data_IF_799408833097
#
_entry.id   IF_799408833097
#
_cell.length_a   1.000
_cell.length_b   1.000
_cell.length_c   1.000
_cell.angle_alpha   90.00
_cell.angle_beta   90.00
_cell.angle_gamma   90.00
#
_symmetry.space_group_name_H-M   'P 1'
#
loop_
_entity.id
_entity.type
_entity.pdbx_description
1 polymer ?
#
# COMPACT_ATOMS: atom_id res chain seq x y z
N UNK A 1 -42.07 -22.62 -22.66
CA UNK A 1 -40.81 -23.37 -23.12
C UNK A 1 -39.71 -22.07 -23.06
N UNK A 2 -38.88 -21.51 -21.89
CA UNK A 2 -37.79 -21.11 -22.18
C UNK A 2 -36.84 -21.78 -22.22
N UNK A 3 -35.90 -21.44 -23.28
CA UNK A 3 -34.47 -21.96 -23.11
C UNK A 3 -33.57 -21.67 -21.80
N UNK A 4 -33.01 -22.49 -20.86
CA UNK A 4 -31.98 -22.19 -19.81
C UNK A 4 -30.77 -22.03 -20.75
N UNK A 5 -30.45 -20.47 -20.37
CA UNK A 5 -28.97 -20.49 -20.29
C UNK A 5 -27.88 -20.70 -19.21
N UNK A 6 -27.20 -21.73 -19.17
CA UNK A 6 -26.26 -22.49 -18.68
C UNK A 6 -25.00 -21.01 -18.64
N UNK A 7 -25.09 -20.92 -17.48
CA UNK A 7 -23.53 -19.79 -16.56
C UNK A 7 -22.45 -20.46 -16.67
N UNK A 8 -21.59 -20.25 -17.84
CA UNK A 8 -20.24 -20.86 -17.94
C UNK A 8 -19.89 -20.13 -16.38
N UNK A 9 -18.76 -20.84 -15.45
CA UNK A 9 -18.09 -19.72 -14.51
C UNK A 9 -17.03 -19.60 -14.90
N UNK A 10 -17.38 -18.54 -14.42
CA UNK A 10 -16.02 -17.31 -14.17
C UNK A 10 -14.86 -18.05 -13.84
N UNK A 11 -13.81 -17.78 -14.46
CA UNK A 11 -12.26 -17.90 -13.96
C UNK A 11 -12.13 -17.47 -12.98
N UNK A 12 -11.34 -17.99 -12.04
CA UNK A 12 -10.75 -17.95 -10.50
C UNK A 12 -9.77 -17.06 -10.64
N UNK A 13 -9.75 -16.25 -9.35
CA UNK A 13 -8.26 -15.46 -9.11
C UNK A 13 -6.94 -16.45 -9.41
N UNK A 14 -6.78 -17.83 -8.90
CA UNK A 14 -5.90 -18.83 -8.91
C UNK A 14 -5.37 -18.55 -9.95
N UNK A 15 -6.18 -19.06 -11.50
CA UNK A 15 -5.05 -18.81 -13.02
C UNK A 15 -4.48 -17.54 -13.25
N UNK A 16 -4.43 -16.76 -12.89
CA UNK A 16 -3.76 -15.81 -13.53
C UNK A 16 -2.64 -14.97 -12.54
N UNK A 17 -2.46 -15.75 -11.17
CA UNK A 17 -1.31 -15.45 -10.70
C UNK A 17 -0.09 -16.31 -11.45
N UNK A 18 -0.52 -17.58 -11.97
CA UNK A 18 0.66 -18.56 -12.57
C UNK A 18 0.76 -17.77 -14.08
N UNK A 19 -0.18 -17.36 -14.67
CA UNK A 19 -0.12 -16.93 -16.33
C UNK A 19 1.82 -16.24 -16.61
N UNK A 20 1.93 -15.63 -15.75
CA UNK A 20 3.05 -14.36 -15.94
C UNK A 20 4.71 -14.60 -15.84
N UNK A 21 5.02 -16.06 -15.46
CA UNK A 21 6.51 -16.26 -15.26
C UNK A 21 6.81 -17.28 -16.38
N UNK A 22 6.71 -17.16 -17.68
CA UNK A 22 7.15 -18.38 -18.27
C UNK A 22 7.82 -18.03 -19.74
N UNK A 23 9.13 -17.58 -19.75
CA UNK A 23 9.74 -17.13 -20.80
C UNK A 23 10.96 -15.79 -20.71
N UNK A 24 12.11 -16.18 -20.24
CA UNK A 24 13.44 -15.87 -20.60
C UNK A 24 14.81 -16.85 -19.84
N UNK A 25 15.30 -17.81 -20.43
CA UNK A 25 15.63 -18.58 -20.02
C UNK A 25 17.07 -17.67 -20.55
N UNK A 26 17.72 -17.17 -19.57
CA UNK A 26 19.24 -16.10 -19.73
C UNK A 26 20.43 -17.28 -18.43
N UNK A 27 20.89 -18.33 -19.02
CA UNK A 27 21.93 -18.84 -17.57
C UNK A 27 23.00 -17.96 -17.20
N UNK A 28 22.51 -17.82 -16.22
CA UNK A 28 23.32 -17.16 -15.65
C UNK A 28 23.54 -17.62 -14.04
N UNK A 29 24.42 -18.33 -13.67
CA UNK A 29 24.79 -18.87 -12.54
C UNK A 29 24.45 -17.94 -11.54
N UNK A 30 23.17 -18.66 -11.06
CA UNK A 30 22.90 -17.30 -9.34
C UNK A 30 23.25 -18.38 -8.59
N UNK A 31 24.35 -17.32 -7.61
CA UNK A 31 24.71 -17.57 -6.08
C UNK A 31 23.28 -17.44 -5.80
N UNK A 32 22.34 -17.99 -5.07
CA UNK A 32 21.21 -18.42 -4.15
C UNK A 32 21.86 -17.70 -2.95
N UNK A 33 21.31 -16.13 -3.21
CA UNK A 33 21.66 -15.30 -2.15
C UNK A 33 19.82 -15.64 -1.55
N UNK A 34 19.74 -16.26 -0.84
CA UNK A 34 18.61 -16.70 -0.18
C UNK A 34 18.57 -15.14 0.98
N UNK A 35 17.54 -13.98 0.64
CA UNK A 35 17.47 -13.08 1.81
C UNK A 35 16.65 -13.49 3.41
N UNK A 36 17.99 -13.45 4.21
CA UNK A 36 17.57 -14.68 5.66
C UNK A 36 16.41 -13.49 5.98
N UNK A 37 15.38 -14.00 6.07
CA UNK A 37 13.89 -13.19 6.70
C UNK A 37 14.75 -12.76 8.05
N UNK A 38 14.69 -11.57 8.52
CA UNK A 38 15.59 -11.18 9.85
C UNK A 38 14.86 -12.20 10.86
N UNK A 39 15.80 -12.74 11.85
CA UNK A 39 15.72 -13.69 12.60
C UNK A 39 13.98 -12.82 13.61
N UNK A 40 13.36 -12.28 13.15
CA UNK A 40 12.32 -11.82 14.59
C UNK A 40 11.71 -10.92 13.25
N UNK A 41 10.87 -11.80 12.18
CA UNK A 41 10.04 -11.24 11.47
C UNK A 41 8.45 -11.52 11.87
N UNK A 42 8.87 -11.65 12.57
CA UNK A 42 7.13 -12.30 13.22
C UNK A 42 5.95 -12.55 12.35
N UNK A 43 5.04 -12.49 11.87
CA UNK A 43 4.09 -12.69 11.04
C UNK A 43 4.30 -12.35 9.35
N UNK A 44 5.38 -11.27 9.47
CA UNK A 44 4.90 -10.82 8.05
C UNK A 44 6.23 -11.35 6.92
N UNK A 45 5.88 -11.64 5.66
CA UNK A 45 6.44 -12.28 4.71
C UNK A 45 7.32 -11.35 4.16
N UNK A 46 7.30 -10.36 4.05
CA UNK A 46 8.59 -9.32 3.65
C UNK A 46 8.07 -8.10 3.04
N UNK A 47 8.65 -7.09 3.07
CA UNK A 47 7.55 -5.42 2.74
C UNK A 47 7.59 -5.56 0.90
N UNK A 48 8.54 -6.59 -0.01
CA UNK A 48 8.50 -6.43 -1.44
C UNK A 48 7.01 -7.65 -1.62
N UNK A 49 6.20 -7.39 -0.97
CA UNK A 49 5.05 -8.38 -0.77
C UNK A 49 3.70 -7.42 -0.50
N UNK A 50 3.75 -6.71 0.30
CA UNK A 50 3.08 -5.90 0.93
C UNK A 50 2.49 -5.10 -0.94
N UNK A 51 1.50 -4.25 -0.77
CA UNK A 51 0.11 -3.54 -1.87
C UNK A 51 -0.49 -2.46 -0.99
N UNK A 52 0.09 -1.26 -1.88
CA UNK A 52 -0.66 -0.62 -1.76
C UNK A 52 -2.31 -0.61 -1.94
N UNK A 53 -3.50 -0.25 -1.60
CA UNK A 53 -4.61 -0.78 -1.63
C UNK A 53 -5.26 0.85 -2.44
N UNK A 54 -5.51 1.03 -3.86
CA UNK A 54 -6.11 2.19 -4.99
C UNK A 54 -7.64 2.00 -5.33
N UNK A 55 -8.51 2.76 -4.89
CA UNK A 55 -9.85 2.63 -5.62
C UNK A 55 -9.94 3.77 -6.54
N UNK A 56 -10.81 3.40 -7.74
CA UNK A 56 -10.58 4.27 -8.68
C UNK A 56 -11.89 4.09 -9.33
N UNK A 57 -12.65 5.41 -9.63
CA UNK A 57 -13.43 5.24 -10.25
C UNK A 57 -13.45 5.16 -12.13
N UNK A 58 -14.21 4.08 -11.85
CA UNK A 58 -14.34 2.64 -13.03
C UNK A 58 -13.91 3.64 -14.67
N UNK A 59 -14.47 4.89 -14.53
CA UNK A 59 -13.94 5.84 -16.29
C UNK A 59 -12.39 5.91 -16.05
N UNK A 60 -12.26 6.11 -14.93
CA UNK A 60 -11.03 6.42 -15.22
C UNK A 60 -9.24 5.46 -14.85
N UNK A 61 -9.85 4.30 -14.55
CA UNK A 61 -8.86 2.80 -14.26
C UNK A 61 -8.27 2.86 -15.12
N UNK A 62 -7.97 2.52 -16.34
CA UNK A 62 -7.33 2.50 -17.62
C UNK A 62 -6.43 3.66 -17.47
N UNK A 63 -6.81 5.12 -17.68
CA UNK A 63 -6.05 5.75 -17.24
C UNK A 63 -5.44 6.08 -16.16
N UNK A 64 -5.61 5.42 -14.80
CA UNK A 64 -4.67 5.63 -13.70
C UNK A 64 -3.40 4.77 -13.94
N UNK A 65 -4.06 3.40 -14.28
CA UNK A 65 -3.33 2.51 -14.50
C UNK A 65 -1.91 2.82 -15.64
N UNK A 66 -1.92 3.77 -16.60
CA UNK A 66 -1.42 4.10 -17.61
C UNK A 66 -0.44 4.93 -17.18
N UNK A 67 -0.62 6.12 -16.61
CA UNK A 67 0.06 7.01 -16.00
C UNK A 67 1.02 7.00 -14.34
N UNK A 68 0.60 5.91 -13.84
CA UNK A 68 1.22 5.32 -12.89
C UNK A 68 2.62 4.31 -13.32
N UNK A 69 2.15 3.34 -14.26
CA UNK A 69 3.18 3.14 -14.94
C UNK A 69 4.43 3.49 -15.77
N UNK A 70 3.67 4.98 -16.46
CA UNK A 70 4.43 5.66 -16.87
C UNK A 70 5.70 6.32 -16.26
N UNK A 71 4.75 6.67 -15.03
CA UNK A 71 5.51 7.10 -13.95
C UNK A 71 6.50 6.77 -13.21
N UNK A 72 6.26 5.76 -13.08
CA UNK A 72 7.04 4.59 -12.15
C UNK A 72 8.08 3.74 -12.67
N UNK A 73 7.54 3.25 -14.05
CA UNK A 73 8.01 2.23 -14.93
C UNK A 73 6.91 0.79 -14.07
N UNK A 74 7.79 -0.40 -14.57
CA UNK A 74 7.02 -1.29 -14.26
C UNK A 74 5.87 -2.10 -14.74
N UNK A 75 4.92 -2.87 -14.60
CA UNK A 75 4.01 -3.13 -15.55
C UNK A 75 3.02 -3.23 -14.35
N UNK A 76 0.90 -3.12 -15.00
CA UNK A 76 0.39 -3.97 -14.80
C UNK A 76 -0.20 -5.51 -15.30
N UNK A 77 -0.83 -6.15 -14.67
CA UNK A 77 -1.60 -7.30 -14.50
C UNK A 77 -2.59 -7.00 -15.75
N UNK A 78 -2.83 -8.30 -16.48
CA UNK A 78 -4.71 -8.13 -17.10
C UNK A 78 -5.55 -7.50 -15.85
N UNK A 79 -6.51 -6.57 -16.80
CA UNK A 79 -7.78 -6.66 -16.10
C UNK A 79 -8.81 -7.86 -15.90
N UNK A 80 -9.29 -7.95 -14.53
CA UNK A 80 -10.11 -8.65 -14.19
C UNK A 80 -11.40 -8.38 -13.95
N UNK A 81 -12.09 -9.06 -14.01
CA UNK A 81 -13.45 -8.83 -12.54
C UNK A 81 -13.83 -9.83 -11.70
N UNK A 82 -13.31 -9.07 -10.63
CA UNK A 82 -13.53 -10.04 -8.84
C UNK A 82 -14.88 -9.76 -8.48
N UNK A 83 -15.40 -10.82 -7.38
CA UNK A 83 -15.77 -10.24 -6.26
C UNK A 83 -15.32 -10.07 -5.35
N UNK A 84 -15.86 -9.00 -4.35
CA UNK A 84 -15.25 -8.52 -3.02
C UNK A 84 -16.07 -9.21 -2.28
N UNK A 85 -15.42 -10.35 -1.38
CA UNK A 85 -16.07 -10.87 -0.10
C UNK A 85 -15.40 -10.27 1.12
N UNK A 86 -16.82 -10.28 2.21
CA UNK A 86 -17.85 -11.76 2.05
C UNK A 86 -19.00 -10.58 1.73
N UNK A 87 -19.23 -9.85 1.27
CA UNK A 87 -20.48 -9.59 0.76
C UNK A 87 -20.50 -9.47 -0.97
N UNK A 88 -21.47 -9.89 -1.35
CA UNK A 88 -21.90 -9.47 -2.70
C UNK A 88 -21.57 -8.02 -3.51
N UNK A 89 -19.89 -7.84 -4.15
CA UNK A 89 -19.65 -6.81 -5.00
C UNK A 89 -18.86 -7.19 -5.78
N UNK A 90 -18.75 -6.24 -7.05
CA UNK A 90 -17.67 -6.55 -8.18
C UNK A 90 -16.75 -5.36 -8.35
N UNK A 91 -15.72 -5.74 -8.69
CA UNK A 91 -14.75 -4.67 -9.12
C UNK A 91 -13.74 -5.39 -10.21
N UNK A 92 -13.46 -3.99 -11.06
CA UNK A 92 -12.17 -4.39 -12.17
C UNK A 92 -10.65 -4.57 -11.25
N UNK A 93 -9.99 -5.17 -11.26
CA UNK A 93 -8.90 -5.38 -10.59
C UNK A 93 -7.68 -5.25 -11.54
N UNK A 94 -6.83 -4.76 -11.23
CA UNK A 94 -5.48 -5.02 -11.93
C UNK A 94 -4.44 -4.86 -10.61
N UNK A 95 -3.35 -5.76 -10.74
CA UNK A 95 -2.20 -5.67 -9.90
C UNK A 95 -0.55 -5.00 -10.49
N UNK A 96 -0.58 -3.82 -10.33
CA UNK A 96 0.55 -3.37 -10.49
C UNK A 96 1.87 -3.49 -9.76
N UNK A 97 2.81 -3.41 -10.60
CA UNK A 97 4.21 -4.01 -9.86
C UNK A 97 5.38 -3.02 -10.47
N UNK A 98 5.97 -2.07 -9.84
CA UNK A 98 6.63 -0.72 -10.24
C UNK A 98 8.03 -1.25 -8.93
N UNK A 99 9.32 -0.51 -9.60
CA UNK A 99 10.47 -0.45 -8.96
C UNK A 99 10.48 -0.04 -7.31
N UNK A 100 9.64 0.87 -7.40
CA UNK A 100 9.50 1.68 -5.90
C UNK A 100 7.82 1.53 -5.10
N UNK A 101 7.42 0.16 -5.68
CA UNK A 101 6.51 -0.48 -4.72
C UNK A 101 5.35 -1.45 -5.39
N UNK A 102 4.39 -2.01 -5.15
CA UNK A 102 3.41 -2.67 -5.89
C UNK A 102 2.16 -2.03 -4.92
N UNK A 103 0.90 -2.23 -5.95
CA UNK A 103 -0.91 -2.13 -5.48
C UNK A 103 -1.15 -2.80 -6.09
N UNK A 104 -2.52 -3.33 -5.88
CA UNK A 104 -3.56 -3.43 -5.82
C UNK A 104 -4.63 -2.57 -6.53
N UNK A 105 -5.04 -2.10 -7.88
CA UNK A 105 -5.73 -1.26 -8.17
C UNK A 105 -7.28 -1.68 -8.34
N UNK A 106 -8.50 -1.07 -7.74
CA UNK A 106 -9.85 -1.42 -7.62
C UNK A 106 -10.87 -0.53 -8.91
N UNK A 107 -12.02 -1.14 -9.35
CA UNK A 107 -12.63 -0.06 -9.91
C UNK A 107 -13.83 -0.45 -9.83
N UNK A 108 -14.42 -0.73 -8.46
CA UNK A 108 -15.85 -1.29 -8.43
C UNK A 108 -17.10 -0.89 -9.66
N UNK A 109 -17.76 -1.57 -9.98
CA UNK A 109 -19.30 -1.37 -10.26
C UNK A 109 -20.52 -1.69 -10.23
N UNK A 110 -20.42 -1.93 -8.44
CA UNK A 110 -20.88 -1.77 -7.59
C UNK A 110 -21.20 -1.08 -6.59
N UNK A 111 -22.02 -0.66 -5.43
CA UNK A 111 -21.09 -0.32 -4.06
C UNK A 111 -20.36 -0.83 -3.77
N UNK A 112 -19.12 -0.33 -3.03
CA UNK A 112 -18.10 -0.67 -2.03
C UNK A 112 -18.59 -0.55 -0.72
N UNK A 113 -18.46 -2.34 -0.63
CA UNK A 113 -19.08 -2.53 1.02
C UNK A 113 -18.34 -1.85 1.98
N UNK A 114 -18.22 -1.94 3.18
CA UNK A 114 -17.85 -1.53 4.06
C UNK A 114 -16.76 -2.24 4.46
N UNK A 115 -16.08 -2.11 4.90
CA UNK A 115 -15.03 -0.78 5.38
C UNK A 115 -14.01 -0.49 4.13
N UNK A 116 -13.66 -1.53 3.06
CA UNK A 116 -13.52 -1.47 1.86
C UNK A 116 -13.14 0.16 1.26
N UNK A 117 -12.03 0.44 0.88
CA UNK A 117 -12.04 1.53 0.46
C UNK A 117 -11.98 2.68 1.38
N UNK A 118 -11.28 2.00 2.46
CA UNK A 118 -11.36 2.74 3.53
C UNK A 118 -9.73 2.59 4.17
N UNK A 119 -9.25 1.26 3.91
CA UNK A 119 -7.81 0.95 4.17
C UNK A 119 -6.91 0.99 3.05
N UNK A 120 -6.17 1.12 2.99
CA UNK A 120 -4.60 1.81 2.05
C UNK A 120 -3.73 0.97 1.83
N UNK A 121 -3.55 0.24 2.96
CA UNK A 121 -2.14 -0.68 3.13
C UNK A 121 -2.72 -2.13 3.07
N UNK A 122 -2.45 -3.42 2.47
CA UNK A 122 -2.32 -4.79 2.44
C UNK A 122 -1.01 -5.31 2.98
N UNK A 123 -1.25 -6.19 4.31
CA UNK A 123 0.24 -6.92 4.65
C UNK A 123 -0.26 -8.34 4.44
N UNK A 124 1.32 -8.85 3.52
CA UNK A 124 0.85 -10.21 3.50
C UNK A 124 1.51 -11.37 4.51
N UNK A 125 0.83 -11.66 5.37
CA UNK A 125 1.30 -12.71 6.61
C UNK A 125 1.52 -14.33 6.25
N UNK A 126 2.35 -14.32 7.12
CA UNK A 126 2.65 -15.84 7.20
C UNK A 126 1.91 -17.00 7.55
N UNK A 127 1.19 -16.34 8.61
CA UNK A 127 -0.18 -17.59 9.53
C UNK A 127 -1.00 -16.07 9.77
N UNK A 128 -1.99 -16.15 9.41
CA UNK A 128 -3.54 -15.75 9.45
C UNK A 128 -4.11 -15.44 10.94
N UNK A 129 -4.53 -16.63 11.67
CA UNK A 129 -4.80 -16.28 12.87
C UNK A 129 -3.85 -16.41 13.86
N UNK A 130 -2.37 -16.47 13.64
CA UNK A 130 -1.49 -15.74 13.78
C UNK A 130 -1.42 -14.29 14.27
N UNK A 131 -1.48 -13.68 13.12
CA UNK A 131 -1.48 -12.08 13.04
C UNK A 131 -2.54 -11.80 13.25
N UNK A 132 -3.65 -12.17 13.49
CA UNK A 132 -5.31 -11.76 14.28
C UNK A 132 -5.30 -12.11 15.79
N UNK A 133 -4.35 -12.88 16.02
CA UNK A 133 -4.26 -12.65 17.55
C UNK A 133 -2.93 -11.71 18.08
N UNK A 134 -2.07 -11.68 17.44
CA UNK A 134 -1.03 -10.53 17.73
C UNK A 134 -1.57 -9.07 17.53
N UNK A 135 -1.89 -8.73 16.39
CA UNK A 135 -2.90 -8.34 16.62
C UNK A 135 -3.67 -7.27 17.19
N UNK A 136 -4.41 -8.30 17.97
CA UNK A 136 -5.46 -7.87 18.62
C UNK A 136 -4.75 -7.49 20.13
N UNK A 137 -3.48 -8.76 20.32
CA UNK A 137 -2.69 -8.47 21.63
C UNK A 137 -2.22 -6.74 21.72
N UNK A 138 -1.79 -6.21 20.57
CA UNK A 138 -1.39 -5.23 20.47
C UNK A 138 -2.05 -4.04 20.29
N UNK A 139 -3.55 -4.12 20.42
CA UNK A 139 -4.53 -3.32 20.67
C UNK A 139 -5.24 -2.71 18.96
N UNK A 140 -5.37 -3.96 18.09
CA UNK A 140 -5.83 -3.46 16.90
C UNK A 140 -7.42 -3.87 17.29
N UNK A 141 -8.64 -3.44 16.58
CA UNK A 141 -10.08 -4.24 16.40
C UNK A 141 -9.87 -4.96 14.98
N UNK A 142 -10.39 -5.95 15.03
CA UNK A 142 -10.82 -6.65 13.65
C UNK A 142 -12.05 -6.17 12.97
N UNK A 143 -12.18 -5.58 11.95
CA UNK A 143 -13.33 -5.27 11.37
C UNK A 143 -13.99 -6.18 10.40
N UNK A 144 -13.49 -6.98 10.01
CA UNK A 144 -13.78 -7.70 9.13
C UNK A 144 -12.87 -9.12 9.35
N UNK A 145 -14.01 -9.94 10.31
CA UNK A 145 -12.89 -11.47 10.16
C UNK A 145 -12.68 -11.85 9.52
N UNK A 146 -11.65 -13.39 9.34
CA UNK A 146 -10.97 -14.12 8.24
C UNK A 146 -12.00 -14.50 7.19
N UNK A 147 -12.56 -14.13 5.95
CA UNK A 147 -13.21 -14.44 4.80
C UNK A 147 -11.87 -15.46 3.97
N UNK A 148 -12.12 -16.45 2.63
CA UNK A 148 -11.83 -16.79 1.57
C UNK A 148 -11.71 -15.86 0.47
N UNK A 149 -10.69 -15.90 0.22
CA UNK A 149 -10.99 -15.13 -1.23
C UNK A 149 -10.18 -16.46 -2.55
N UNK A 150 -10.18 -15.87 -3.48
CA UNK A 150 -9.82 -16.69 -4.62
C UNK A 150 -7.84 -17.54 -4.11
N UNK A 151 -7.23 -16.77 -3.66
CA UNK A 151 -5.49 -16.64 -3.70
C UNK A 151 -5.57 -17.42 -2.11
N UNK A 152 -6.10 -17.21 -1.35
CA UNK A 152 -5.80 -16.71 0.17
C UNK A 152 -7.21 -17.04 1.17
N UNK A 153 -6.56 -15.95 2.19
CA UNK A 153 -7.55 -15.77 3.56
C UNK A 153 -7.21 -13.95 3.88
N UNK A 154 -8.19 -13.42 4.10
CA UNK A 154 -8.01 -11.33 4.15
C UNK A 154 -8.72 -11.85 5.25
N UNK A 155 -8.52 -10.84 5.75
CA UNK A 155 -8.88 -10.15 7.34
C UNK A 155 -8.92 -8.83 7.19
N UNK A 156 -9.44 -7.35 7.95
CA UNK A 156 -9.40 -6.26 7.67
C UNK A 156 -9.19 -5.63 9.21
N UNK A 157 -8.71 -5.13 9.86
CA UNK A 157 -8.06 -4.74 10.89
C UNK A 157 -8.33 -2.78 10.95
N UNK A 158 -8.27 -2.22 12.24
CA UNK A 158 -8.18 -1.21 12.84
C UNK A 158 -7.34 -0.78 14.03
N UNK A 159 -6.37 0.12 13.62
CA UNK A 159 -5.47 0.33 14.57
C UNK A 159 -6.34 1.49 15.58
N UNK A 160 -5.83 1.90 16.99
CA UNK A 160 -6.12 3.14 17.69
C UNK A 160 -5.58 4.18 16.83
N UNK A 161 -7.13 5.24 16.70
CA UNK A 161 -6.63 6.52 15.39
C UNK A 161 -7.14 6.02 14.46
N UNK A 162 -7.75 5.14 14.35
CA UNK A 162 -8.80 4.54 13.10
C UNK A 162 -7.83 3.91 11.75
N UNK A 163 -6.30 4.11 11.77
CA UNK A 163 -5.94 3.71 10.64
C UNK A 163 -6.37 2.33 10.66
N UNK A 164 -6.84 1.80 8.81
CA UNK A 164 -7.07 0.47 8.76
C UNK A 164 -6.26 -0.06 7.41
N UNK A 165 -6.09 -1.30 7.65
CA UNK A 165 -5.10 -2.12 7.31
C UNK A 165 -6.31 -3.59 6.84
N UNK A 166 -5.26 -4.41 5.55
CA UNK A 166 -5.56 -5.24 5.33
C UNK A 166 -5.04 -6.54 5.51
N UNK A 167 -4.94 -7.25 6.51
CA UNK A 167 -3.99 -8.53 6.18
C UNK A 167 -4.42 -9.76 5.17
N UNK A 168 -3.63 -10.49 4.89
CA UNK A 168 -3.72 -11.34 3.83
C UNK A 168 -3.10 -12.66 3.64
N UNK A 169 -3.31 -13.57 3.30
CA UNK A 169 -2.51 -14.63 3.18
C UNK A 169 -2.82 -15.43 1.97
N UNK A 170 -1.37 -16.09 1.45
CA UNK A 170 -1.59 -16.86 0.57
C UNK A 170 -2.06 -18.43 0.39
N UNK A 171 -2.39 -18.82 -0.39
CA UNK A 171 -2.51 -20.60 -0.41
C UNK A 171 -0.91 -21.34 -0.67
N UNK A 172 -0.69 -20.42 -2.30
CA UNK A 172 0.83 -20.46 -2.65
C UNK A 172 1.80 -19.69 -2.49
N UNK A 173 2.78 -19.99 -1.80
CA UNK A 173 3.50 -18.81 -1.06
C UNK A 173 4.31 -17.87 -2.80
N UNK A 174 3.83 -16.36 -1.95
CA UNK A 174 4.38 -15.62 -3.32
C UNK A 174 6.02 -15.45 -3.73
N UNK A 175 6.42 -15.64 -4.76
CA UNK A 175 7.74 -15.19 -4.79
C UNK A 175 8.04 -14.64 -6.48
N UNK A 176 8.52 -12.92 -5.75
CA UNK A 176 8.99 -12.11 -6.35
C UNK A 176 10.22 -11.63 -6.08
N UNK A 177 10.97 -10.59 -7.00
CA UNK A 177 12.23 -9.86 -7.29
C UNK A 177 11.57 -9.06 -5.95
N UNK A 178 12.94 -8.62 -4.79
CA UNK A 178 12.88 -7.65 -4.29
C UNK A 178 12.55 -6.00 -4.87
N UNK A 179 11.51 -5.18 -4.67
CA UNK A 179 12.02 -3.89 -4.97
C UNK A 179 12.85 -2.88 -4.64
N UNK A 180 13.04 -1.86 -5.83
CA UNK A 180 14.34 -1.13 -5.89
C UNK A 180 14.10 -0.50 -4.74
N UNK A 181 13.16 0.26 -4.34
CA UNK A 181 12.78 0.91 -2.78
C UNK A 181 11.71 0.44 -2.34
N UNK A 182 11.67 0.18 -1.07
CA UNK A 182 9.86 -0.11 -0.07
C UNK A 182 9.45 1.50 0.14
N UNK A 183 8.31 1.40 -0.31
CA UNK A 183 7.41 2.38 -0.15
C UNK A 183 7.70 2.62 1.44
N UNK A 184 6.67 4.27 1.69
CA UNK A 184 7.02 4.63 3.35
C UNK A 184 4.89 4.33 3.40
N UNK A 185 4.22 3.94 4.64
CA UNK A 185 2.80 3.85 4.64
C UNK A 185 2.97 5.19 5.30
N UNK A 186 2.48 6.38 5.01
CA UNK A 186 2.07 7.62 6.22
C UNK A 186 0.63 7.55 6.47
N UNK A 187 0.50 7.54 7.44
CA UNK A 187 -0.60 7.54 8.33
C UNK A 187 -0.40 9.14 9.36
N UNK A 188 -1.90 9.59 9.41
CA UNK A 188 -2.36 10.56 10.45
C UNK A 188 -2.93 9.70 11.80
N UNK A 189 -2.81 10.32 12.74
CA UNK A 189 -2.93 9.85 13.86
C UNK A 189 -3.33 11.18 15.24
N UNK A 190 -4.39 11.71 15.84
CA UNK A 190 -4.04 12.67 16.80
C UNK A 190 -3.37 12.02 18.44
N UNK A 191 -2.87 13.29 18.68
CA UNK A 191 -2.02 13.31 19.75
C UNK A 191 -2.55 11.86 20.82
N UNK A 192 -3.58 12.44 21.11
CA UNK A 192 -4.27 11.13 22.30
C UNK A 192 -4.19 9.89 21.59
N UNK A 193 -4.29 9.49 20.37
CA UNK A 193 -4.05 8.12 19.93
C UNK A 193 -2.26 7.71 19.40
N UNK A 194 -1.92 8.30 19.53
CA UNK A 194 -0.07 8.42 18.97
C UNK A 194 0.78 7.03 19.38
N UNK A 195 0.91 7.45 21.41
CA UNK A 195 1.39 6.42 21.67
C UNK A 195 1.07 5.21 21.47
N UNK A 196 -0.34 4.82 21.63
CA UNK A 196 -0.99 3.61 21.69
C UNK A 196 -0.67 2.84 20.13
N UNK A 197 -0.86 3.78 19.26
CA UNK A 197 -0.52 3.57 17.80
C UNK A 197 0.57 2.61 17.88
N UNK A 198 1.67 3.61 17.91
CA UNK A 198 3.00 3.28 17.99
C UNK A 198 3.39 2.36 18.53
N UNK A 199 3.20 2.20 19.51
CA UNK A 199 3.66 0.81 20.63
C UNK A 199 2.52 -0.13 20.07
N UNK A 200 1.38 -0.68 19.32
CA UNK A 200 0.79 -1.38 18.84
C UNK A 200 1.66 -1.58 17.89
N UNK A 201 1.54 -0.87 16.81
CA UNK A 201 2.17 -1.20 15.58
C UNK A 201 3.80 -2.02 15.92
N UNK A 202 4.30 -1.25 16.63
CA UNK A 202 6.18 -2.03 17.34
C UNK A 202 5.93 -3.63 17.46
N UNK A 203 4.77 -3.12 18.59
CA UNK A 203 4.50 -4.64 19.06
C UNK A 203 4.45 -6.03 18.06
N UNK A 204 3.16 -5.58 16.81
CA UNK A 204 2.79 -6.56 16.12
C UNK A 204 4.11 -6.66 15.11
N UNK A 205 4.42 -5.94 14.37
CA UNK A 205 5.63 -5.59 13.41
C UNK A 205 6.76 -6.20 13.84
N UNK A 206 7.33 -6.48 15.11
CA UNK A 206 8.85 -6.61 15.43
C UNK A 206 9.24 -5.28 15.14
N UNK A 207 8.61 -4.01 14.41
CA UNK A 207 9.34 -3.14 14.29
C UNK A 207 10.28 -2.56 15.31
N UNK A 208 11.01 -1.34 14.73
CA UNK A 208 11.33 -0.56 15.57
C UNK A 208 11.83 1.25 14.68
N UNK A 209 11.55 1.88 16.27
CA UNK A 209 11.27 3.60 15.68
C UNK A 209 12.57 3.86 15.02
N UNK A 210 13.07 4.56 13.53
CA UNK A 210 14.36 4.96 13.35
C UNK A 210 14.41 6.97 13.77
N UNK A 211 13.12 7.26 13.83
CA UNK A 211 13.38 8.51 14.28
C UNK A 211 11.91 9.09 15.14
N UNK A 212 12.00 9.37 16.10
CA UNK A 212 11.10 10.47 16.71
C UNK A 212 11.07 11.87 16.86
N UNK A 213 11.02 13.07 15.96
CA UNK A 213 10.95 14.35 15.97
C UNK A 213 9.89 14.86 16.15
N UNK A 214 10.43 15.29 17.70
CA UNK A 214 8.99 16.49 17.94
C UNK A 214 8.88 17.30 17.56
N UNK A 215 9.49 18.13 16.87
CA UNK A 215 9.58 19.42 16.23
C UNK A 215 9.96 19.14 14.56
N UNK A 216 9.20 18.24 14.57
CA UNK A 216 9.79 18.42 12.86
C UNK A 216 8.90 19.62 11.88
N UNK A 217 9.83 20.08 10.85
CA UNK A 217 8.44 21.11 9.79
C UNK A 217 7.36 20.79 9.62
N UNK A 218 6.03 21.19 9.51
CA UNK A 218 5.00 20.89 9.23
C UNK A 218 4.44 21.59 8.03
N UNK A 219 5.63 22.40 7.26
CA UNK A 219 5.84 22.63 5.79
C UNK A 219 5.18 21.01 4.67
N UNK A 220 5.99 20.40 5.74
CA UNK A 220 5.67 18.58 4.95
C UNK A 220 4.45 18.61 5.18
N UNK A 221 3.35 18.76 6.13
CA UNK A 221 2.43 18.74 5.75
C UNK A 221 1.11 19.69 5.50
N UNK A 222 1.56 20.99 5.09
CA UNK A 222 0.99 21.75 4.44
C UNK A 222 0.54 23.29 5.62
N UNK A 223 1.82 23.32 6.08
CA UNK A 223 1.59 24.27 7.77
C UNK A 223 2.78 24.94 7.67
N UNK A 224 3.01 25.45 6.81
CA UNK A 224 4.51 26.03 6.89
C UNK A 224 4.59 26.92 8.47
N UNK A 225 5.92 27.07 8.54
CA UNK A 225 6.28 28.01 9.87
C UNK A 225 5.49 27.56 10.92
N UNK A 226 4.93 26.14 11.20
CA UNK A 226 5.10 25.50 12.61
C UNK A 226 5.24 24.11 12.51
N UNK A 227 5.04 23.43 13.80
CA UNK A 227 5.53 21.88 14.00
C UNK A 227 5.00 20.64 13.92
N UNK A 228 5.40 19.59 14.27
CA UNK A 228 4.30 18.64 14.64
C UNK A 228 5.41 17.79 14.77
N UNK A 229 5.00 16.43 15.29
CA UNK A 229 5.74 15.32 15.60
C UNK A 229 5.77 14.20 14.46
N UNK A 230 6.69 13.81 14.16
CA UNK A 230 6.71 12.80 12.74
C UNK A 230 7.87 11.60 13.79
N UNK A 231 7.04 10.16 13.72
CA UNK A 231 7.83 9.01 14.18
C UNK A 231 7.83 8.12 12.83
N UNK A 232 9.19 7.69 12.33
CA UNK A 232 9.40 6.75 11.22
C UNK A 232 9.94 5.09 11.97
N UNK A 233 8.59 4.31 11.48
CA UNK A 233 9.07 3.16 11.78
C UNK A 233 9.75 2.60 10.45
N UNK A 234 10.81 1.10 10.78
CA UNK A 234 10.92 -0.05 9.44
C UNK A 234 10.83 -0.98 10.62
N UNK A 235 10.17 -2.14 9.46
CA UNK A 235 9.97 -3.81 10.29
C UNK A 235 9.50 -4.29 8.89
N UNK A 236 9.47 -5.42 8.94
CA UNK A 236 9.23 -6.51 8.08
C UNK A 236 8.44 -6.23 7.08
N UNK A 237 7.47 -5.79 7.74
CA UNK A 237 6.08 -5.14 6.86
C UNK A 237 6.78 -3.77 5.88
N UNK A 238 8.36 -3.52 6.12
CA UNK A 238 8.51 -2.49 5.34
C UNK A 238 8.32 -0.59 6.50
N UNK A 239 8.36 0.19 5.59
CA UNK A 239 8.28 1.72 6.40
C UNK A 239 7.27 1.89 6.66
N UNK A 240 7.45 3.13 7.95
CA UNK A 240 6.07 3.76 7.85
C UNK A 240 6.24 5.13 8.31
N UNK A 241 5.33 6.19 8.33
CA UNK A 241 5.78 7.34 9.00
C UNK A 241 4.63 7.52 9.55
N UNK A 242 4.67 8.10 10.93
CA UNK A 242 3.63 8.46 11.36
C UNK A 242 3.29 9.98 11.58
N UNK A 243 2.68 10.86 11.03
CA UNK A 243 2.05 11.81 11.41
C UNK A 243 1.21 12.35 12.57
N UNK A 244 1.71 12.77 13.57
CA UNK A 244 0.86 13.12 14.66
C UNK A 244 0.20 14.61 14.54
N UNK A 245 -0.96 15.31 14.17
CA UNK A 245 -1.27 16.61 14.12
C UNK A 245 -2.41 16.61 15.27
N UNK A 246 -2.70 17.84 15.53
CA UNK A 246 -4.05 18.29 15.90
C UNK A 246 -5.62 17.74 14.59
N UNK A 247 -5.49 17.54 13.21
CA UNK A 247 -6.14 17.20 12.42
C UNK A 247 -6.94 18.51 11.66
N UNK A 248 -6.30 19.54 11.76
CA UNK A 248 -6.44 20.92 10.85
C UNK A 248 -5.34 21.30 10.00
N UNK A 249 -5.42 19.74 8.72
CA UNK A 249 -4.86 19.94 8.08
C UNK A 249 -5.40 20.36 6.71
N UNK A 250 -4.81 21.51 5.77
CA UNK A 250 -4.96 21.85 4.77
C UNK A 250 -5.10 20.25 3.22
N UNK A 251 -6.02 20.44 2.58
CA UNK A 251 -5.79 19.31 1.33
C UNK A 251 -4.55 19.83 0.67
N UNK A 252 -3.81 18.53 0.74
CA UNK A 252 -4.55 17.45 0.52
C UNK A 252 -3.56 15.80 1.33
N UNK A 253 -2.82 16.80 2.59
CA UNK A 253 -2.84 16.38 3.49
C UNK A 253 -4.24 15.92 4.57
N UNK A 254 -3.70 14.80 5.33
CA UNK A 254 -4.51 14.27 6.65
C UNK A 254 -5.33 12.95 6.42
N UNK A 255 -4.84 12.63 4.86
CA UNK A 255 -5.85 11.47 4.87
C UNK A 255 -4.33 10.30 4.72
N UNK A 256 -4.69 9.16 4.45
CA UNK A 256 -3.20 7.94 5.01
C UNK A 256 -2.83 8.14 3.01
N UNK A 257 -1.63 7.61 2.68
CA UNK A 257 -1.28 7.76 1.76
C UNK A 257 0.31 7.13 1.58
N UNK A 258 0.57 6.45 0.18
CA UNK A 258 1.46 5.80 0.55
C UNK A 258 2.84 6.93 -0.22
N UNK A 259 3.98 6.85 0.10
CA UNK A 259 5.22 7.83 -0.41
C UNK A 259 6.11 6.88 -1.12
N UNK A 260 6.80 7.26 -2.39
CA UNK A 260 6.93 6.60 -3.07
C UNK A 260 8.67 7.26 -3.54
N UNK A 261 10.24 6.47 -2.88
CA UNK A 261 10.88 6.84 -3.28
C UNK A 261 11.59 6.69 -4.31
N UNK A 262 12.13 8.19 -5.29
CA UNK A 262 12.62 7.76 -6.34
C UNK A 262 14.30 8.76 -6.28
N UNK A 263 14.95 8.33 -7.30
CA UNK A 263 15.99 9.10 -7.12
C UNK A 263 16.13 10.08 -7.76
N UNK A 264 14.95 10.55 -8.62
CA UNK A 264 15.13 11.90 -8.94
C UNK A 264 13.50 12.44 -9.46
N UNK A 265 13.44 12.94 -8.08
CA UNK A 265 12.16 13.83 -8.08
C UNK A 265 11.34 14.73 -9.15
N UNK A 266 12.24 15.43 -9.60
CA UNK A 266 12.27 16.89 -10.49
C UNK A 266 11.82 16.09 -11.65
N UNK A 267 12.68 15.01 -11.96
CA UNK A 267 12.20 14.23 -13.32
C UNK A 267 11.10 13.38 -13.43
N UNK A 268 10.75 12.70 -11.91
CA UNK A 268 9.89 11.65 -12.04
C UNK A 268 8.46 12.67 -12.03
N UNK A 269 8.23 14.17 -11.46
CA UNK A 269 7.30 14.92 -11.19
C UNK A 269 6.94 15.65 -12.45
N UNK A 270 7.76 15.67 -13.49
CA UNK A 270 7.16 16.17 -14.79
C UNK A 270 6.79 14.60 -15.80
N UNK A 271 7.41 13.67 -15.32
CA UNK A 271 7.21 12.34 -16.06
C UNK A 271 5.65 11.82 -15.55
N UNK A 272 5.03 12.38 -14.10
CA UNK A 272 3.80 12.28 -13.90
C UNK A 272 2.79 13.29 -14.59
N UNK A 273 3.65 14.51 -14.64
CA UNK A 273 2.81 15.16 -15.08
C UNK A 273 2.58 15.19 -16.62
N UNK A 274 3.35 14.96 -17.15
CA UNK A 274 3.39 14.24 -18.54
C UNK A 274 2.24 13.51 -19.08
N UNK A 275 2.00 12.51 -18.05
CA UNK A 275 0.97 11.28 -18.15
C UNK A 275 -0.23 11.70 -17.62
N UNK A 276 -0.42 13.06 -17.19
CA UNK A 276 -1.93 13.25 -16.36
C UNK A 276 -1.95 13.32 -15.04
N UNK A 277 -1.03 13.30 -14.44
CA UNK A 277 -1.00 13.70 -13.12
C UNK A 277 -0.82 14.94 -12.45
N UNK A 278 -1.67 15.62 -11.55
CA UNK A 278 -1.75 17.05 -11.18
C UNK A 278 -0.25 16.84 -9.78
N UNK A 279 0.18 17.86 -9.59
CA UNK A 279 1.00 18.25 -8.39
C UNK A 279 0.00 19.14 -7.66
N UNK A 280 -0.18 18.70 -6.52
CA UNK A 280 -1.29 18.94 -5.58
C UNK A 280 -0.56 20.25 -4.16
N UNK A 281 0.85 19.39 -4.24
CA UNK A 281 1.88 20.17 -3.20
C UNK A 281 3.28 20.36 -4.26
N UNK A 282 3.75 21.67 -4.25
CA UNK A 282 5.07 21.30 -4.51
C UNK A 282 5.94 21.01 -3.49
N UNK A 283 7.50 21.01 -4.32
CA UNK A 283 8.34 20.03 -4.07
C UNK A 283 8.89 21.14 -2.37
N UNK A 284 8.66 20.12 -1.33
CA UNK A 284 9.30 20.93 -0.15
C UNK A 284 10.29 20.29 0.46
N UNK A 285 11.22 20.59 0.85
CA UNK A 285 12.40 19.88 1.29
C UNK A 285 12.36 20.14 2.43
N UNK A 286 12.48 18.94 3.52
CA UNK A 286 13.11 18.51 4.86
C UNK A 286 14.63 18.43 5.16
N UNK A 287 14.78 18.48 5.67
CA UNK A 287 15.99 17.65 6.62
C UNK A 287 16.63 16.73 6.02
N UNK A 288 15.95 15.65 5.28
CA UNK A 288 16.75 14.63 4.75
C UNK A 288 16.17 14.23 3.46
N UNK A 289 15.18 14.77 2.93
CA UNK A 289 14.55 14.50 1.46
C UNK A 289 13.93 15.87 1.01
N UNK A 290 13.80 15.43 -0.33
CA UNK A 290 12.55 16.52 -0.77
C UNK A 290 11.44 15.50 -1.02
N UNK A 291 10.06 16.53 -1.09
CA UNK A 291 9.02 15.73 -1.15
C UNK A 291 8.25 16.12 -2.00
N UNK A 292 7.00 16.00 -2.65
CA UNK A 292 5.88 16.22 -3.42
C UNK A 292 4.76 15.63 -3.15
N UNK A 293 3.18 16.15 -3.05
CA UNK A 293 2.56 15.43 -3.07
C UNK A 293 1.82 15.22 -4.68
N UNK A 294 1.51 14.34 -5.44
CA UNK A 294 1.02 14.26 -6.77
C UNK A 294 -0.67 13.45 -6.63
N UNK A 295 -1.47 14.18 -7.37
CA UNK A 295 -2.91 13.20 -7.96
C UNK A 295 -2.94 12.74 -9.38
N UNK A 296 -2.97 11.42 -9.47
CA UNK A 296 -3.12 10.73 -10.55
C UNK A 296 -4.45 10.27 -10.94
N UNK A 297 -4.73 10.45 -12.22
CA UNK A 297 -5.63 10.12 -12.66
C UNK A 297 -7.00 9.38 -11.98
N UNK A 298 -8.24 10.12 -11.69
CA UNK A 298 -9.30 9.29 -10.98
C UNK A 298 -8.98 9.61 -9.30
N UNK A 299 -8.21 10.21 -8.94
CA UNK A 299 -8.01 10.75 -7.98
C UNK A 299 -7.57 10.14 -6.36
N UNK A 300 -6.29 8.80 -7.51
CA UNK A 300 -5.17 8.76 -6.13
C UNK A 300 -4.23 9.79 -6.27
N UNK A 301 -4.07 9.89 -4.87
CA UNK A 301 -3.11 10.56 -4.26
C UNK A 301 -2.02 10.11 -3.32
N UNK A 302 -0.77 10.59 -3.91
CA UNK A 302 0.63 9.82 -3.44
C UNK A 302 1.32 11.05 -3.08
N UNK A 303 2.75 10.31 -1.87
CA UNK A 303 3.58 11.13 -1.89
C UNK A 303 4.82 10.72 -2.43
N UNK A 304 5.51 11.51 -3.16
CA UNK A 304 7.12 11.22 -4.00
C UNK A 304 7.80 11.72 -3.19
N UNK A 305 8.88 11.17 -2.74
CA UNK A 305 9.96 11.87 -2.86
C UNK A 305 11.61 10.94 -3.15
N UNK A 306 12.64 11.89 -2.67
CA UNK A 306 13.50 11.55 -3.14
C UNK A 306 14.81 12.15 -1.77
N UNK A 307 15.15 11.15 -1.04
CA UNK A 307 16.75 11.65 -0.43
C UNK A 307 17.70 12.12 -0.38
N UNK A 308 18.10 13.00 0.17
CA UNK A 308 19.62 13.70 0.04
C UNK A 308 20.61 12.70 -0.25
N UNK A 309 21.13 12.44 -1.32
CA UNK A 309 22.44 11.58 -1.35
C UNK A 309 23.19 12.68 -0.69
N UNK A 310 24.07 11.83 0.01
CA UNK A 310 25.51 12.82 1.10
C UNK A 310 26.47 12.19 0.20
#
# INVERSE_FOLDING_TARGET
>A
MHPSQSIKPQPSFAEFALATIAGVGCLCASTNMHAETPANAGVAVGAQYDTTHVYIAPADFDRFIDSFVATFGGKASDAIVANVLPVPSQTRFRAVRTPVGALSAFAFTTPVPYPFGQERTGYLVSDMDQALREARAAGAEVLVDTFKDAIGYDAVIQWPGGVKMQLYWHFTAPSSAPLATIPDNRVYVSADAAERFVGGFLHFSHGRVVSDEKSADAGEIGRPQETYRRVRIESAFGKMQVNISDGHLPYPFGYETTGYEVVDLAATVETAKANGAKVLSAAFTSNDRITAVLEFPGGYIAEVHSPFRH
#
